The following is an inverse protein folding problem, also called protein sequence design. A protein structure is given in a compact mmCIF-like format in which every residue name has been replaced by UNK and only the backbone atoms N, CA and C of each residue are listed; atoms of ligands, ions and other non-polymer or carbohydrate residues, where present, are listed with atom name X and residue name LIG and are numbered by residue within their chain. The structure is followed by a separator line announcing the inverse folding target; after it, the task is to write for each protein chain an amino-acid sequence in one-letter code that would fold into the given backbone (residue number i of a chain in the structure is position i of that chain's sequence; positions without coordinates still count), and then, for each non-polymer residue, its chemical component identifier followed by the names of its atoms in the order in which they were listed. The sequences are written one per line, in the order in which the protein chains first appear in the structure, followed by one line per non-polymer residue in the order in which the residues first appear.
data_IF_474374245301
#
_entry.id   IF_474374245301
#
_cell.length_a   1.000
_cell.length_b   1.000
_cell.length_c   1.000
_cell.angle_alpha   90.00
_cell.angle_beta   90.00
_cell.angle_gamma   90.00
#
_symmetry.space_group_name_H-M   'P 1'
#
loop_
_entity.id
_entity.type
_entity.pdbx_description
1 polymer ?
#
# COMPACT_ATOMS: atom_id res chain seq x y z
N UNK A 1 9.37 5.61 15.29
CA UNK A 1 7.93 4.83 16.05
C UNK A 1 7.43 4.47 14.96
N UNK A 2 7.90 3.05 14.83
CA UNK A 2 8.28 2.23 13.05
C UNK A 2 7.23 0.84 13.21
N UNK A 3 6.96 0.35 14.20
CA UNK A 3 6.33 -1.41 13.83
C UNK A 3 4.81 -1.62 14.75
N UNK A 4 4.39 -0.54 14.88
CA UNK A 4 2.52 -0.71 15.36
C UNK A 4 1.79 0.64 15.16
N UNK A 5 2.51 1.73 15.67
CA UNK A 5 1.69 2.53 15.68
C UNK A 5 1.13 3.43 13.88
N UNK A 6 1.63 2.91 12.94
CA UNK A 6 1.13 3.22 11.40
C UNK A 6 0.39 2.60 11.33
N UNK A 7 -0.34 1.15 11.93
CA UNK A 7 -1.55 0.99 11.48
C UNK A 7 -2.68 1.13 12.57
N UNK A 8 -2.11 2.01 12.78
CA UNK A 8 -3.31 3.05 14.19
C UNK A 8 -4.06 3.78 13.27
N UNK A 9 -4.94 3.74 11.79
CA UNK A 9 -5.31 4.51 10.86
C UNK A 9 -6.57 5.37 11.05
N UNK A 10 -7.16 4.99 12.71
CA UNK A 10 -8.84 5.82 13.29
C UNK A 10 -8.00 6.78 14.96
N UNK A 11 -6.69 6.89 14.81
CA UNK A 11 -5.68 7.48 15.80
C UNK A 11 -6.37 9.09 15.87
N UNK A 12 -6.94 9.34 17.17
CA UNK A 12 -7.59 10.68 17.52
C UNK A 12 -6.39 11.28 18.84
N UNK A 13 -5.90 10.99 19.73
CA UNK A 13 -5.16 11.44 20.53
C UNK A 13 -4.15 10.62 20.76
N UNK A 14 -3.22 11.46 20.86
CA UNK A 14 -1.95 11.05 20.73
C UNK A 14 -0.71 11.56 22.00
N UNK A 15 -0.63 10.63 23.30
CA UNK A 15 0.75 11.43 24.10
C UNK A 15 1.49 10.74 23.95
N UNK A 16 2.83 11.54 24.48
CA UNK A 16 4.36 10.88 24.24
C UNK A 16 4.38 12.11 24.86
N UNK A 17 4.56 12.59 25.98
CA UNK A 17 4.89 13.59 26.79
C UNK A 17 6.37 13.20 27.32
N UNK A 18 7.28 13.72 27.94
CA UNK A 18 8.19 13.32 28.58
C UNK A 18 9.25 12.27 27.88
N UNK A 19 9.11 12.09 26.71
CA UNK A 19 9.74 11.41 25.93
C UNK A 19 11.24 11.86 25.48
N UNK A 20 11.74 10.91 24.76
CA UNK A 20 13.32 11.48 24.40
C UNK A 20 13.01 12.05 22.35
N UNK A 21 11.82 12.78 21.94
CA UNK A 21 11.77 12.64 20.89
C UNK A 21 12.47 14.19 20.56
N UNK A 22 13.26 13.99 19.83
CA UNK A 22 14.50 15.37 19.52
C UNK A 22 14.44 16.10 18.00
N UNK A 23 13.39 14.99 17.37
CA UNK A 23 13.69 15.65 16.09
C UNK A 23 11.95 16.39 15.23
N UNK A 24 12.15 17.01 14.39
CA UNK A 24 11.08 18.18 14.03
C UNK A 24 10.34 16.90 12.71
N UNK A 25 11.36 16.02 12.30
CA UNK A 25 11.13 14.88 11.30
C UNK A 25 10.04 14.26 11.71
N UNK A 26 9.63 13.70 13.26
CA UNK A 26 8.69 13.11 14.08
C UNK A 26 7.33 13.61 13.48
N UNK A 27 7.15 14.91 12.95
CA UNK A 27 5.32 15.87 13.02
C UNK A 27 5.34 15.34 11.27
N UNK A 28 6.16 14.78 10.32
CA UNK A 28 6.16 14.35 9.14
C UNK A 28 5.47 12.98 9.41
N UNK A 29 5.95 11.92 10.03
CA UNK A 29 5.29 10.85 10.15
C UNK A 29 4.51 10.89 11.05
N UNK A 30 3.88 11.88 11.42
CA UNK A 30 2.63 11.98 12.33
C UNK A 30 1.38 12.55 11.45
N UNK A 31 1.93 13.12 10.23
CA UNK A 31 1.32 13.90 9.28
C UNK A 31 0.08 12.11 8.33
N UNK A 32 0.52 11.12 8.70
CA UNK A 32 -0.26 10.42 7.79
C UNK A 32 -1.80 9.46 8.81
N UNK A 33 -1.52 10.01 9.97
CA UNK A 33 -3.02 10.38 10.77
C UNK A 33 -3.76 11.35 11.06
N UNK A 34 -4.51 10.86 9.89
CA UNK A 34 -5.28 11.71 9.32
C UNK A 34 -6.30 12.09 9.81
N UNK A 35 -6.87 11.18 11.16
CA UNK A 35 -7.81 11.20 12.15
C UNK A 35 -7.29 11.85 13.41
N UNK A 36 -5.88 12.60 13.54
CA UNK A 36 -5.24 13.08 15.08
C UNK A 36 -5.75 14.17 15.30
N UNK A 37 -6.30 14.75 16.16
CA UNK A 37 -6.68 15.78 16.77
C UNK A 37 -6.30 16.29 18.20
N UNK A 38 -5.55 15.06 18.79
CA UNK A 38 -4.55 16.06 20.17
C UNK A 38 -3.48 15.32 19.97
N UNK A 39 -2.48 16.18 20.38
CA UNK A 39 -1.34 15.97 19.81
C UNK A 39 -0.37 16.34 21.40
N UNK A 40 0.24 15.66 22.29
CA UNK A 40 0.80 16.14 23.37
C UNK A 40 2.45 15.36 23.00
N UNK A 41 3.03 16.38 23.46
CA UNK A 41 4.81 16.25 23.27
C UNK A 41 5.60 16.90 24.19
N UNK A 42 4.80 17.71 25.17
CA UNK A 42 5.64 18.60 25.93
C UNK A 42 6.69 17.35 27.11
N UNK A 43 7.92 18.17 27.45
CA UNK A 43 8.80 17.42 27.96
C UNK A 43 9.52 16.51 27.07
N UNK A 44 9.87 16.62 25.65
CA UNK A 44 10.44 16.35 24.92
C UNK A 44 11.66 16.94 24.11
N UNK A 45 12.73 16.62 23.85
CA UNK A 45 13.75 17.69 23.68
C UNK A 45 13.37 18.33 22.29
N UNK A 46 12.59 17.93 21.56
CA UNK A 46 12.17 18.96 20.21
C UNK A 46 11.43 20.01 20.60
N UNK A 47 10.79 19.91 21.85
CA UNK A 47 9.75 21.12 22.53
C UNK A 47 10.88 22.58 22.68
N UNK A 48 12.44 22.34 22.78
CA UNK A 48 13.62 23.39 22.75
C UNK A 48 13.72 23.96 21.16
N UNK A 49 13.24 23.61 19.71
CA UNK A 49 13.54 24.13 18.67
C UNK A 49 12.22 25.01 18.25
N UNK A 50 12.93 25.96 17.74
CA UNK A 50 11.73 27.51 17.38
C UNK A 50 10.83 27.31 16.75
N UNK A 51 10.82 26.54 15.61
CA UNK A 51 9.85 25.98 14.50
C UNK A 51 8.93 25.02 15.08
N UNK A 52 9.40 24.29 16.38
CA UNK A 52 8.55 23.07 16.47
C UNK A 52 7.40 23.28 16.73
N UNK A 53 6.08 24.84 17.05
CA UNK A 53 4.55 24.57 17.18
C UNK A 53 4.49 25.02 15.43
N UNK A 54 5.42 25.83 14.84
CA UNK A 54 4.80 25.43 13.60
C UNK A 54 4.67 24.89 12.49
N UNK A 55 5.90 23.46 12.91
CA UNK A 55 6.09 22.79 12.18
C UNK A 55 4.96 21.54 12.61
N UNK A 56 4.71 21.96 13.96
CA UNK A 56 3.59 20.46 14.06
C UNK A 56 2.43 20.86 13.82
N UNK A 57 2.15 22.51 13.49
CA UNK A 57 0.98 22.49 12.69
C UNK A 57 0.78 22.30 11.29
N UNK A 58 1.63 23.05 10.76
CA UNK A 58 1.82 22.95 9.50
C UNK A 58 1.50 20.96 8.58
N UNK A 59 2.40 20.06 9.49
CA UNK A 59 2.46 18.94 9.21
C UNK A 59 1.10 18.01 9.58
N UNK A 60 0.62 18.54 10.25
CA UNK A 60 -0.60 17.82 11.18
C UNK A 60 -1.80 18.35 11.18
N UNK A 61 -2.32 19.21 9.84
CA UNK A 61 -3.63 20.44 10.25
C UNK A 61 -4.89 19.95 10.71
N UNK A 62 -4.82 18.55 11.30
CA UNK A 62 -5.72 18.26 12.14
C UNK A 62 -6.24 18.04 13.10
N UNK A 63 -5.42 18.64 14.21
CA UNK A 63 -5.56 19.29 15.16
C UNK A 63 -6.03 20.03 16.28
N UNK A 64 -6.08 20.01 16.64
CA UNK A 64 -7.61 20.42 17.44
C UNK A 64 -6.72 20.96 19.18
N UNK A 65 -5.82 20.15 19.54
CA UNK A 65 -5.39 20.19 20.48
C UNK A 65 -3.91 19.79 20.69
N UNK A 66 -2.67 20.70 20.93
CA UNK A 66 -1.52 20.85 21.14
C UNK A 66 -0.84 21.28 22.23
N UNK A 67 -0.11 20.43 23.02
CA UNK A 67 0.32 20.46 23.99
C UNK A 67 -0.87 21.02 25.35
N UNK A 68 -2.00 20.63 25.52
CA UNK A 68 -3.00 20.90 25.73
C UNK A 68 -3.42 22.19 25.88
N UNK A 69 -2.75 23.04 24.89
CA UNK A 69 -3.54 23.82 24.31
C UNK A 69 -4.36 23.79 23.03
N UNK A 70 -5.15 24.58 23.06
CA UNK A 70 -6.70 24.77 21.64
C UNK A 70 -5.48 25.32 20.97
N UNK A 71 -5.64 25.04 19.41
CA UNK A 71 -4.66 25.52 18.36
C UNK A 71 -6.04 26.53 17.60
N UNK A 72 -5.68 27.39 17.30
CA UNK A 72 -6.28 28.54 16.66
C UNK A 72 -6.17 28.40 14.83
N UNK A 73 -6.81 28.12 14.42
CA UNK A 73 -7.57 27.88 13.17
C UNK A 73 -6.51 28.71 12.15
N UNK A 74 -6.41 30.19 12.55
CA UNK A 74 -5.57 31.18 11.74
C UNK A 74 -3.67 30.66 11.87
N UNK A 75 -3.67 30.22 13.06
CA UNK A 75 -1.80 29.58 13.05
C UNK A 75 -1.61 28.22 12.55
N UNK A 76 -2.74 27.37 12.56
CA UNK A 76 -2.78 26.37 11.08
C UNK A 76 -2.25 26.99 9.93
N UNK A 77 -3.13 27.97 9.49
CA UNK A 77 -3.32 28.49 7.84
C UNK A 77 -1.89 28.99 7.38
N UNK A 78 -1.40 30.13 8.51
CA UNK A 78 -0.28 30.85 8.64
C UNK A 78 1.04 29.22 8.32
N UNK A 79 0.88 28.44 9.69
CA UNK A 79 2.25 27.77 9.33
C UNK A 79 1.94 26.92 8.26
N UNK A 80 0.71 25.95 7.54
CA UNK A 80 0.95 25.79 5.96
C UNK A 80 1.32 26.84 4.94
N UNK A 81 0.87 28.03 5.27
CA UNK A 81 1.35 29.18 3.89
C UNK A 81 3.16 29.03 3.93
N UNK A 82 3.59 29.16 5.41
CA UNK A 82 5.21 29.37 5.61
C UNK A 82 5.78 27.91 5.04
N UNK A 83 5.16 26.46 5.44
CA UNK A 83 6.00 25.56 4.50
C UNK A 83 5.45 24.73 3.62
N UNK A 84 4.38 25.70 2.57
CA UNK A 84 3.80 25.26 1.59
C UNK A 84 4.64 24.54 0.41
N UNK A 85 6.09 24.90 0.57
CA UNK A 85 6.84 24.40 -0.36
C UNK A 85 6.96 22.71 0.15
N UNK A 86 7.64 22.89 0.97
CA UNK A 86 8.06 21.53 1.95
C UNK A 86 7.12 19.97 1.41
N UNK A 87 5.55 20.81 2.35
CA UNK A 87 4.28 20.43 2.13
C UNK A 87 3.83 19.57 1.14
N UNK A 88 4.09 20.36 -0.15
CA UNK A 88 3.68 19.93 -1.54
C UNK A 88 5.04 19.06 -2.24
N UNK A 89 6.20 19.14 -1.81
CA UNK A 89 7.56 17.96 -2.12
C UNK A 89 6.79 16.41 -1.49
N UNK A 90 6.53 16.44 0.38
CA UNK A 90 5.68 15.46 1.05
C UNK A 90 4.72 14.83 0.59
N UNK A 91 3.47 15.51 -0.04
CA UNK A 91 2.32 15.54 -0.75
C UNK A 91 2.72 14.50 -2.04
N UNK A 92 3.53 15.11 -2.96
CA UNK A 92 3.97 14.28 -3.99
C UNK A 92 4.17 12.75 -3.83
N UNK A 93 5.31 13.23 -2.53
CA UNK A 93 6.44 12.07 -2.56
C UNK A 93 5.04 10.77 -2.17
N UNK A 94 4.11 11.18 -1.21
CA UNK A 94 3.60 10.28 -0.47
C UNK A 94 2.55 9.59 -1.50
N UNK A 95 1.87 10.59 -2.62
CA UNK A 95 1.24 9.89 -3.51
C UNK A 95 1.39 9.02 -4.52
N UNK A 96 2.61 9.50 -4.90
CA UNK A 96 3.68 8.45 -5.35
C UNK A 96 3.85 7.03 -4.78
N UNK A 97 3.79 6.93 -3.67
CA UNK A 97 4.33 5.37 -2.43
C UNK A 97 2.78 4.97 -2.85
N UNK A 98 1.83 6.13 -1.99
CA UNK A 98 0.51 5.20 -2.12
C UNK A 98 -0.14 4.58 -3.29
N UNK A 99 0.40 5.35 -4.75
CA UNK A 99 0.10 4.44 -6.19
C UNK A 99 0.99 3.38 -6.35
N UNK A 100 1.83 3.27 -5.70
CA UNK A 100 2.98 2.38 -6.10
C UNK A 100 2.43 1.35 -5.05
N UNK A 101 2.11 1.39 -4.03
CA UNK A 101 1.59 0.72 -3.15
C UNK A 101 0.22 0.11 -3.39
N UNK A 102 -0.77 0.69 -4.00
CA UNK A 102 -1.94 0.44 -4.37
C UNK A 102 -1.48 -0.75 -5.54
N UNK A 103 -0.53 -0.02 -6.50
CA UNK A 103 -0.84 -1.23 -7.84
C UNK A 103 -0.33 -2.30 -7.41
N UNK A 104 0.99 -2.72 -6.27
CA UNK A 104 1.79 -3.65 -5.67
C UNK A 104 0.81 -4.34 -5.13
N UNK A 105 -0.61 -3.81 -4.30
CA UNK A 105 -1.45 -4.84 -3.69
C UNK A 105 -2.63 -5.12 -4.72
N UNK A 106 -2.74 -4.49 -5.47
CA UNK A 106 -3.47 -5.11 -6.80
C UNK A 106 -3.31 -6.23 -6.89
N UNK A 107 -1.87 -6.60 -7.57
CA UNK A 107 -1.16 -7.02 -8.42
C UNK A 107 -0.63 -8.50 -8.06
N UNK A 108 -0.86 -8.31 -6.45
CA UNK A 108 -0.82 -9.05 -5.25
C UNK A 108 -1.60 -10.04 -5.12
N UNK A 109 -2.74 -9.34 -5.10
CA UNK A 109 -4.55 -9.86 -5.30
C UNK A 109 -4.67 -10.39 -6.23
N UNK A 110 -4.11 -10.37 -7.39
CA UNK A 110 -4.10 -10.99 -8.82
C UNK A 110 -3.90 -12.06 -8.95
N UNK A 111 -2.39 -12.17 -8.54
CA UNK A 111 -1.45 -13.87 -8.06
C UNK A 111 -2.57 -14.54 -7.16
N UNK A 112 -2.59 -13.79 -6.32
CA UNK A 112 -3.53 -15.14 -5.10
C UNK A 112 -4.64 -15.66 -6.14
N UNK A 113 -5.06 -14.68 -6.53
CA UNK A 113 -6.66 -15.48 -7.23
C UNK A 113 -6.33 -16.37 -8.03
N UNK A 114 -4.90 -16.07 -9.21
CA UNK A 114 -3.95 -17.23 -10.09
C UNK A 114 -3.94 -18.20 -9.12
N UNK A 115 -3.16 -18.28 -8.34
CA UNK A 115 -2.64 -19.06 -7.19
C UNK A 115 -4.24 -20.13 -6.62
N UNK A 116 -5.03 -19.55 -6.47
CA UNK A 116 -6.51 -20.21 -5.96
C UNK A 116 -6.92 -20.85 -7.01
N UNK A 117 -6.98 -20.39 -8.24
CA UNK A 117 -7.36 -21.21 -9.29
C UNK A 117 -6.38 -22.34 -9.78
N UNK A 118 -5.53 -22.50 -9.53
CA UNK A 118 -3.79 -23.38 -9.85
C UNK A 118 -3.61 -22.85 -11.16
N UNK A 119 -3.71 -21.38 -11.33
CA UNK A 119 -3.33 -21.29 -12.72
C UNK A 119 -1.83 -19.93 -13.04
N UNK A 120 -1.56 -20.15 -11.43
CA UNK A 120 -0.16 -19.05 -11.56
C UNK A 120 1.01 -19.64 -12.59
N UNK A 121 1.11 -20.61 -13.24
CA UNK A 121 2.39 -21.23 -14.22
C UNK A 121 1.48 -20.37 -15.20
N UNK A 122 0.50 -20.14 -15.78
CA UNK A 122 0.20 -19.36 -16.68
C UNK A 122 1.11 -18.04 -16.83
N UNK A 123 1.00 -17.35 -15.41
CA UNK A 123 1.76 -15.89 -15.21
C UNK A 123 3.22 -15.80 -15.54
N UNK A 124 3.83 -17.22 -14.94
CA UNK A 124 5.38 -16.86 -14.66
C UNK A 124 5.85 -17.72 -15.87
N UNK A 125 5.07 -18.01 -16.52
CA UNK A 125 6.35 -19.40 -16.94
C UNK A 125 6.52 -18.83 -18.36
N UNK A 126 6.69 -17.73 -18.88
CA UNK A 126 7.81 -16.97 -19.37
C UNK A 126 8.99 -16.75 -19.39
N UNK A 127 8.84 -15.71 -17.93
CA UNK A 127 9.64 -15.50 -17.27
C UNK A 127 10.41 -16.77 -16.73
N UNK A 128 10.00 -17.68 -16.06
CA UNK A 128 10.57 -18.97 -15.61
C UNK A 128 11.28 -19.45 -16.86
N UNK A 129 11.10 -19.45 -18.26
CA UNK A 129 11.44 -20.22 -19.25
C UNK A 129 12.59 -19.22 -19.66
N UNK A 130 12.58 -18.08 -19.71
CA UNK A 130 13.62 -16.99 -19.74
C UNK A 130 14.68 -16.77 -18.62
N UNK A 131 14.73 -17.13 -17.96
CA UNK A 131 15.29 -17.25 -16.51
C UNK A 131 16.74 -18.92 -16.25
N UNK A 132 15.63 -19.44 -16.88
CA UNK A 132 16.34 -20.99 -16.54
C UNK A 132 17.54 -21.11 -17.61
N UNK A 133 17.38 -20.36 -18.67
CA UNK A 133 18.41 -20.26 -19.96
C UNK A 133 19.72 -19.63 -20.19
N UNK A 134 20.61 -20.25 -19.21
CA UNK A 134 21.92 -19.46 -18.87
C UNK A 134 22.76 -18.63 -20.41
N UNK A 135 22.38 -19.04 -21.27
CA UNK A 135 22.90 -18.55 -22.90
C UNK A 135 21.80 -17.55 -22.88
N UNK A 136 20.61 -17.37 -22.35
CA UNK A 136 19.57 -15.84 -23.19
C UNK A 136 20.40 -14.53 -22.61
N UNK A 137 21.64 -14.71 -21.48
CA UNK A 137 22.20 -13.33 -21.50
C UNK A 137 23.13 -13.17 -22.72
N UNK A 138 23.45 -13.84 -23.59
CA UNK A 138 24.62 -13.41 -24.23
C UNK A 138 23.47 -13.37 -25.59
N UNK A 139 22.24 -13.56 -25.83
CA UNK A 139 21.58 -13.01 -26.53
C UNK A 139 21.44 -11.27 -26.52
N UNK A 140 21.64 -11.23 -25.39
CA UNK A 140 21.47 -9.46 -25.59
C UNK A 140 22.53 -8.78 -25.97
N UNK A 141 23.30 -9.02 -26.63
CA UNK A 141 24.53 -9.02 -27.70
C UNK A 141 24.15 -8.59 -29.22
N UNK A 142 22.95 -9.18 -29.87
CA UNK A 142 22.94 -9.31 -30.58
C UNK A 142 21.84 -7.68 -31.54
N UNK A 143 22.02 -7.30 -32.14
CA UNK A 143 21.08 -6.50 -32.72
C UNK A 143 20.13 -6.54 -33.18
N UNK A 144 18.43 -5.61 -31.98
CA UNK A 144 17.51 -5.78 -32.79
C UNK A 144 16.73 -7.23 -31.63
N UNK A 145 17.84 -7.87 -31.02
CA UNK A 145 17.00 -9.31 -30.14
C UNK A 145 15.93 -8.59 -29.30
N UNK A 146 16.00 -7.19 -28.85
CA UNK A 146 14.83 -6.74 -28.18
C UNK A 146 13.87 -7.00 -28.07
N UNK A 147 13.61 -6.11 -29.28
CA UNK A 147 12.33 -6.13 -30.38
C UNK A 147 11.80 -7.45 -30.88
N UNK A 148 12.97 -8.38 -31.05
CA UNK A 148 11.68 -9.87 -31.00
C UNK A 148 11.60 -10.39 -29.64
N UNK A 149 12.04 -10.44 -28.52
CA UNK A 149 11.96 -11.04 -27.06
C UNK A 149 10.43 -10.28 -27.01
N UNK A 150 10.46 -8.60 -27.26
CA UNK A 150 9.63 -7.90 -26.77
C UNK A 150 8.00 -8.22 -27.33
N UNK A 151 8.15 -8.59 -28.83
CA UNK A 151 7.04 -9.23 -29.19
C UNK A 151 6.79 -10.35 -29.31
N UNK A 152 7.97 -11.64 -28.81
CA UNK A 152 7.07 -12.32 -28.61
C UNK A 152 6.51 -12.80 -27.29
N UNK A 153 6.94 -11.91 -26.39
CA UNK A 153 6.58 -12.02 -24.59
C UNK A 153 5.06 -11.30 -25.22
N UNK A 154 5.08 -10.28 -25.68
CA UNK A 154 3.55 -10.26 -25.98
C UNK A 154 2.44 -11.13 -26.74
N UNK A 155 3.05 -11.15 -27.62
CA UNK A 155 2.23 -12.95 -28.07
C UNK A 155 2.18 -13.75 -27.22
N UNK A 156 2.88 -14.04 -26.22
CA UNK A 156 2.98 -15.36 -25.23
C UNK A 156 2.29 -14.80 -23.93
N UNK A 157 1.68 -13.88 -23.75
CA UNK A 157 0.53 -13.27 -22.49
C UNK A 157 -0.38 -13.04 -23.13
N UNK A 158 -0.85 -12.70 -24.47
CA UNK A 158 -1.90 -12.89 -25.26
C UNK A 158 -2.30 -13.88 -25.33
N UNK A 159 -1.56 -15.25 -25.30
CA UNK A 159 -2.41 -16.19 -25.76
C UNK A 159 -2.56 -17.16 -23.55
N UNK A 160 -1.49 -16.79 -22.86
CA UNK A 160 -1.63 -16.79 -21.68
C UNK A 160 -2.97 -15.95 -20.80
N UNK A 161 -2.98 -14.52 -21.26
CA UNK A 161 -4.13 -14.28 -20.62
C UNK A 161 -5.95 -14.73 -21.10
N UNK A 162 -5.77 -15.22 -22.61
CA UNK A 162 -6.93 -15.92 -22.68
C UNK A 162 -7.02 -17.29 -22.22
N UNK A 163 -6.19 -18.12 -22.13
CA UNK A 163 -5.66 -19.70 -20.74
C UNK A 163 -6.23 -18.96 -19.55
N UNK A 164 -5.77 -17.98 -18.86
CA UNK A 164 -6.23 -17.25 -17.86
C UNK A 164 -7.57 -17.38 -17.47
N UNK A 165 -8.27 -16.67 -18.71
CA UNK A 165 -10.07 -16.39 -18.50
C UNK A 165 -10.79 -17.41 -18.88
N UNK A 166 -10.61 -18.15 -19.46
CA UNK A 166 -11.28 -19.66 -19.45
C UNK A 166 -10.86 -20.42 -18.56
N UNK A 167 -9.74 -20.16 -17.97
CA UNK A 167 -9.58 -20.69 -16.57
C UNK A 167 -10.52 -20.46 -15.27
N UNK A 168 -10.36 -19.54 -14.74
CA UNK A 168 -10.97 -18.57 -13.91
C UNK A 168 -12.20 -18.94 -14.31
N UNK A 169 -13.24 -19.28 -15.57
CA UNK A 169 -14.46 -18.91 -15.75
C UNK A 169 -14.66 -21.23 -15.20
N UNK A 170 -13.89 -21.53 -15.76
CA UNK A 170 -13.79 -22.79 -15.21
C UNK A 170 -14.10 -23.28 -13.33
N UNK A 171 -12.77 -22.10 -12.88
CA UNK A 171 -12.78 -22.35 -11.51
C UNK A 171 -14.45 -22.06 -11.10
N UNK A 172 -14.64 -20.97 -11.09
CA UNK A 172 -15.60 -20.23 -11.11
C UNK A 172 -16.82 -21.66 -10.93
N UNK A 173 -17.26 -22.27 -11.53
CA UNK A 173 -18.10 -23.11 -11.96
C UNK A 173 -18.19 -24.60 -11.07
N UNK A 174 -16.55 -24.42 -11.32
CA UNK A 174 -16.38 -25.50 -10.12
C UNK A 174 -16.67 -25.74 -8.35
N UNK A 175 -16.29 -24.36 -8.06
CA UNK A 175 -16.91 -23.56 -7.21
C UNK A 175 -18.15 -23.70 -6.73
N UNK A 176 -18.62 -23.42 -7.64
CA UNK A 176 -20.89 -23.73 -7.74
C UNK A 176 -21.14 -24.52 -7.85
N UNK A 177 -20.48 -25.88 -8.52
CA UNK A 177 -21.05 -27.22 -8.15
C UNK A 177 -20.52 -27.88 -6.56
N UNK A 178 -19.41 -27.44 -6.20
CA UNK A 178 -19.11 -28.11 -5.07
C UNK A 178 -19.92 -27.30 -3.91
N UNK A 179 -20.84 -26.09 -3.98
CA UNK A 179 -21.37 -25.43 -3.39
C UNK A 179 -22.77 -25.94 -3.37
N UNK A 180 -23.45 -26.59 -4.62
CA UNK A 180 -24.74 -27.36 -4.59
C UNK A 180 -24.70 -28.93 -4.09
N UNK A 181 -23.30 -29.19 -3.95
CA UNK A 181 -23.26 -30.10 -3.37
C UNK A 181 -23.13 -30.79 -2.01
N UNK A 182 -22.62 -29.48 -1.44
CA UNK A 182 -22.62 -29.13 0.01
C UNK A 182 -24.02 -29.05 0.92
N UNK A 183 -25.01 -27.94 -0.28
CA UNK A 183 -26.17 -27.92 -0.30
C UNK A 183 -27.11 -29.15 0.16
N UNK A 184 -26.91 -29.97 -1.18
CA UNK A 184 -27.64 -30.84 -1.14
C UNK A 184 -27.43 -31.95 0.00
N UNK A 185 -25.79 -32.19 0.61
CA UNK A 185 -25.53 -33.04 1.48
C UNK A 185 -26.21 -32.73 3.21
N UNK A 186 -26.33 -31.34 3.06
CA UNK A 186 -26.95 -30.58 4.17
C UNK A 186 -28.43 -30.63 4.18
N UNK A 187 -29.36 -30.82 3.08
CA UNK A 187 -30.49 -31.23 3.10
C UNK A 187 -30.84 -32.49 3.64
N UNK A 188 -30.02 -33.43 3.21
CA UNK A 188 -29.93 -34.68 3.31
C UNK A 188 -29.85 -35.37 4.71
N UNK A 189 -28.77 -34.67 4.91
CA UNK A 189 -28.66 -34.81 6.77
C UNK A 189 -30.25 -34.32 7.78
N UNK A 190 -30.38 -33.14 7.24
CA UNK A 190 -31.29 -32.42 8.11
C UNK A 190 -32.87 -33.63 7.78
N UNK A 191 -32.78 -34.52 6.96
CA UNK A 191 -34.00 -34.84 6.37
C UNK A 191 -33.83 -35.70 7.72
N UNK A 192 -32.21 -36.70 7.72
CA UNK A 192 -32.39 -38.06 8.44
C UNK A 192 -32.16 -37.76 10.10
N UNK A 193 -31.91 -36.50 10.39
CA UNK A 193 -31.84 -35.74 11.71
C UNK A 193 -33.47 -35.84 12.43
#
# INVERSE_FOLDING_TARGET
IDDGLDKCTALQCLSLGNNKISALDTFQKLRQFRGLHMLNLEGNPVCREPEYRATALAYVETLKYFDYAMVDPAEVTQSREQYQDDIMDVEEKEALDADARNRDQAAAKIVKELEMANLLVAENLFDEMFDEDAEMAKLKHIPRIDELIEQFHNQFKSKADTFKTAGLELDADKKAEKGRFGKALQAVRASHA
#
